data_IF_713323719740
#
_entry.id   IF_713323719740
#
_cell.length_a   1.000
_cell.length_b   1.000
_cell.length_c   1.000
_cell.angle_alpha   90.00
_cell.angle_beta   90.00
_cell.angle_gamma   90.00
#
_symmetry.space_group_name_H-M   'P 1'
#
loop_
_entity.id
_entity.type
_entity.pdbx_description
1 polymer ?
#
# COMPACT_ATOMS: atom_id res chain seq x y z
N UNK A 1 12.40 32.45 63.12
CA UNK A 1 11.95 33.58 62.36
C UNK A 1 13.33 32.59 61.33
N UNK A 2 12.83 31.89 60.12
CA UNK A 2 13.94 31.50 59.34
C UNK A 2 13.71 32.41 58.28
N UNK A 3 15.31 32.80 57.38
CA UNK A 3 15.34 33.48 56.20
C UNK A 3 14.80 33.01 55.34
N UNK A 4 14.07 34.09 53.98
CA UNK A 4 14.01 33.16 52.64
C UNK A 4 14.89 33.79 52.00
N UNK A 5 15.22 32.40 51.28
CA UNK A 5 16.71 32.46 50.56
C UNK A 5 16.13 33.08 48.86
N UNK A 6 16.59 33.86 48.37
CA UNK A 6 16.08 34.24 47.35
C UNK A 6 17.41 33.71 46.57
N UNK A 7 16.49 32.52 45.84
CA UNK A 7 17.15 31.76 44.65
C UNK A 7 17.24 32.71 43.25
N UNK A 8 18.26 33.22 42.78
CA UNK A 8 18.36 33.74 41.67
C UNK A 8 18.43 33.16 39.95
N UNK A 9 17.92 32.93 39.23
CA UNK A 9 17.80 32.62 38.06
C UNK A 9 18.76 32.58 36.89
N UNK A 10 19.07 31.59 36.24
CA UNK A 10 20.22 31.34 35.31
C UNK A 10 19.43 32.51 33.97
N UNK A 11 20.86 33.11 33.84
CA UNK A 11 20.75 33.85 32.17
C UNK A 11 20.72 33.14 31.00
N UNK A 12 19.66 33.41 30.01
CA UNK A 12 19.27 32.64 28.68
C UNK A 12 20.56 32.64 28.03
N UNK A 13 21.33 32.05 27.91
CA UNK A 13 22.38 31.24 26.67
C UNK A 13 21.89 31.20 25.07
N UNK A 14 22.87 32.61 24.74
CA UNK A 14 22.52 32.67 23.38
C UNK A 14 23.03 31.82 22.48
N UNK A 15 22.10 31.20 21.51
CA UNK A 15 21.89 30.26 20.43
C UNK A 15 22.72 30.27 19.87
N UNK A 16 24.04 30.11 18.90
CA UNK A 16 24.53 30.38 18.03
C UNK A 16 23.62 30.30 16.47
N UNK A 17 23.65 31.16 15.78
CA UNK A 17 22.30 31.14 14.53
C UNK A 17 22.35 30.04 13.72
N UNK A 18 21.61 29.30 13.14
CA UNK A 18 21.50 28.62 11.81
C UNK A 18 22.51 28.26 10.78
N UNK A 19 23.67 27.33 11.35
CA UNK A 19 24.15 26.86 10.06
C UNK A 19 23.27 25.70 9.31
N UNK A 20 22.41 25.87 8.23
CA UNK A 20 21.61 25.22 7.61
C UNK A 20 22.52 24.29 6.79
N UNK A 21 22.47 23.06 7.27
CA UNK A 21 23.01 21.73 6.48
C UNK A 21 21.68 22.02 5.37
N UNK A 22 22.77 21.57 4.39
CA UNK A 22 22.50 21.03 3.26
C UNK A 22 21.99 19.81 3.24
N UNK A 23 20.76 19.42 3.28
CA UNK A 23 19.94 17.52 2.89
C UNK A 23 20.64 17.57 2.15
N UNK A 24 21.27 16.42 1.28
CA UNK A 24 21.58 15.92 0.56
C UNK A 24 20.49 14.91 0.47
N UNK A 25 20.01 14.54 -0.49
CA UNK A 25 19.12 13.44 -0.91
C UNK A 25 19.75 11.94 -0.31
N UNK A 26 18.91 11.48 0.34
CA UNK A 26 19.61 9.53 0.15
C UNK A 26 19.72 9.34 -1.24
N UNK A 27 20.38 8.27 -1.59
CA UNK A 27 20.59 7.47 -2.72
C UNK A 27 19.56 6.75 -2.99
N UNK A 28 18.92 6.35 -3.67
CA UNK A 28 17.94 5.48 -4.29
C UNK A 28 18.18 3.85 -3.72
N UNK A 29 17.31 3.47 -3.22
CA UNK A 29 17.91 1.97 -3.12
C UNK A 29 18.33 0.75 -3.81
N UNK A 30 19.34 0.25 -4.20
CA UNK A 30 19.24 -0.56 -5.02
C UNK A 30 18.39 -1.66 -4.52
N UNK A 31 17.75 -2.00 -5.43
CA UNK A 31 16.93 -2.74 -6.10
C UNK A 31 17.72 -4.35 -5.14
N UNK A 32 16.85 -5.08 -4.25
CA UNK A 32 17.63 -6.56 -3.42
C UNK A 32 17.61 -7.44 -4.52
N UNK A 33 18.62 -8.56 -4.38
CA UNK A 33 17.70 -9.64 -5.32
C UNK A 33 16.32 -10.45 -4.63
N UNK A 34 15.81 -10.37 -5.94
CA UNK A 34 14.84 -10.90 -5.83
C UNK A 34 14.41 -11.91 -5.66
N UNK A 35 13.98 -13.19 -4.40
CA UNK A 35 14.19 -14.70 -3.94
C UNK A 35 13.37 -14.89 -4.87
N UNK A 36 14.17 -16.51 -5.28
CA UNK A 36 13.96 -17.34 -6.48
C UNK A 36 12.27 -18.02 -6.15
N UNK A 37 11.81 -17.69 -5.07
CA UNK A 37 10.43 -18.47 -4.45
C UNK A 37 9.46 -17.30 -5.09
N UNK A 38 9.81 -16.19 -5.08
CA UNK A 38 8.97 -15.23 -5.35
C UNK A 38 9.11 -15.27 -6.84
N UNK A 39 10.15 -14.78 -7.60
CA UNK A 39 10.24 -14.71 -8.82
C UNK A 39 9.08 -16.06 -9.69
N UNK A 40 9.45 -16.84 -9.00
CA UNK A 40 8.47 -18.53 -9.63
C UNK A 40 7.21 -17.50 -9.34
N UNK A 41 6.27 -17.36 -7.90
CA UNK A 41 5.00 -17.43 -7.82
C UNK A 41 4.44 -15.92 -8.63
N UNK A 42 5.73 -14.96 -9.38
CA UNK A 42 5.48 -14.18 -10.33
C UNK A 42 5.14 -14.35 -11.40
N UNK A 43 6.02 -14.80 -12.26
CA UNK A 43 6.57 -16.04 -13.27
C UNK A 43 4.92 -16.74 -13.62
N UNK A 44 4.67 -17.24 -12.40
CA UNK A 44 3.41 -18.74 -12.78
C UNK A 44 1.53 -17.59 -12.95
N UNK A 45 2.23 -15.79 -12.73
CA UNK A 45 0.78 -15.48 -12.75
C UNK A 45 -0.71 -15.43 -11.92
N UNK A 46 -0.12 -15.53 -10.84
CA UNK A 46 -1.40 -15.35 -10.06
C UNK A 46 -2.51 -16.40 -10.01
N UNK A 47 -3.15 -16.62 -9.18
CA UNK A 47 -4.44 -17.39 -9.31
C UNK A 47 -5.34 -16.44 -10.73
N UNK A 48 -6.27 -17.94 -11.35
CA UNK A 48 -6.57 -17.71 -12.32
C UNK A 48 -8.21 -17.28 -12.14
N UNK A 49 -8.73 -15.87 -11.95
CA UNK A 49 -9.97 -15.65 -11.53
C UNK A 49 -11.16 -15.42 -11.97
N UNK A 50 -11.30 -16.64 -12.33
CA UNK A 50 -12.70 -17.48 -13.20
C UNK A 50 -13.64 -18.03 -12.65
N UNK A 51 -15.08 -17.77 -12.36
CA UNK A 51 -16.17 -18.43 -11.99
C UNK A 51 -16.90 -18.82 -13.12
N UNK A 52 -17.58 -19.87 -12.43
CA UNK A 52 -18.75 -20.92 -13.57
C UNK A 52 -19.89 -20.13 -13.35
N UNK A 53 -20.69 -19.68 -14.15
CA UNK A 53 -22.40 -18.60 -14.05
C UNK A 53 -23.04 -19.76 -14.82
N UNK A 54 -23.91 -19.65 -14.28
CA UNK A 54 -25.37 -20.38 -14.35
C UNK A 54 -26.69 -19.31 -15.08
N UNK A 55 -27.01 -18.87 -16.39
CA UNK A 55 -27.92 -18.40 -16.70
C UNK A 55 -29.16 -18.74 -16.78
N UNK A 56 -30.21 -18.32 -16.16
CA UNK A 56 -32.02 -18.48 -16.23
C UNK A 56 -32.47 -19.56 -17.48
N UNK A 57 -31.45 -19.06 -18.67
CA UNK A 57 -31.66 -19.36 -19.89
C UNK A 57 -31.08 -21.07 -19.84
N UNK A 58 -30.61 -21.52 -18.66
CA UNK A 58 -30.19 -22.87 -18.65
C UNK A 58 -28.73 -22.70 -19.31
N UNK A 59 -28.06 -21.74 -20.14
CA UNK A 59 -26.52 -21.71 -19.98
C UNK A 59 -25.39 -22.06 -19.28
N UNK A 60 -24.37 -22.44 -18.84
CA UNK A 60 -23.49 -22.55 -18.09
C UNK A 60 -21.93 -21.77 -19.08
N UNK A 61 -21.69 -21.14 -17.84
CA UNK A 61 -19.75 -20.59 -18.95
C UNK A 61 -19.11 -20.00 -17.90
N UNK A 62 -18.13 -20.01 -18.38
CA UNK A 62 -16.85 -19.76 -17.59
C UNK A 62 -16.84 -18.10 -18.04
N UNK A 63 -16.09 -17.31 -17.46
CA UNK A 63 -16.06 -15.83 -17.22
C UNK A 63 -14.89 -15.07 -16.06
N UNK A 64 -14.35 -14.41 -16.45
CA UNK A 64 -13.75 -13.39 -15.14
C UNK A 64 -14.52 -12.86 -14.40
N UNK A 65 -14.33 -13.33 -12.90
CA UNK A 65 -15.22 -12.57 -11.73
C UNK A 65 -15.66 -10.89 -11.59
N UNK A 66 -16.79 -10.72 -12.20
CA UNK A 66 -16.89 -9.27 -12.11
C UNK A 66 -18.30 -9.33 -11.34
N UNK A 67 -18.22 -8.03 -11.12
CA UNK A 67 -19.61 -7.41 -10.50
C UNK A 67 -21.11 -7.66 -11.27
N UNK A 68 -20.57 -7.48 -12.69
CA UNK A 68 -21.33 -7.49 -13.67
C UNK A 68 -21.21 -8.54 -15.05
N UNK A 69 -21.72 -9.39 -15.50
CA UNK A 69 -21.49 -10.56 -16.22
C UNK A 69 -22.55 -10.74 -17.43
N UNK A 70 -22.63 -10.92 -18.65
CA UNK A 70 -23.94 -10.82 -19.48
C UNK A 70 -23.37 -12.39 -20.30
N UNK A 71 -24.86 -13.55 -20.66
CA UNK A 71 -24.85 -14.25 -21.39
C UNK A 71 -24.73 -14.46 -22.55
N UNK A 72 -23.06 -15.20 -22.50
CA UNK A 72 -22.91 -15.47 -24.52
C UNK A 72 -24.09 -15.75 -25.21
N UNK A 73 -25.32 -16.69 -24.30
CA UNK A 73 -26.16 -17.05 -25.48
C UNK A 73 -27.59 -16.36 -25.65
N UNK A 74 -28.14 -15.64 -24.18
CA UNK A 74 -28.78 -14.81 -24.24
C UNK A 74 -28.93 -13.59 -24.15
N UNK A 75 -28.03 -12.78 -23.89
CA UNK A 75 -27.06 -11.63 -23.67
C UNK A 75 -28.15 -11.02 -22.47
N UNK A 76 -28.43 -11.81 -21.71
CA UNK A 76 -29.09 -11.63 -20.48
C UNK A 76 -27.86 -11.12 -19.32
N UNK A 77 -28.09 -9.50 -18.36
CA UNK A 77 -27.34 -9.69 -17.84
C UNK A 77 -27.46 -10.11 -16.25
N UNK A 78 -26.19 -10.27 -15.54
CA UNK A 78 -26.39 -11.23 -13.98
C UNK A 78 -25.37 -10.23 -13.10
N UNK A 79 -26.04 -9.37 -12.01
CA UNK A 79 -25.55 -8.54 -11.11
C UNK A 79 -25.96 -9.34 -9.78
N UNK A 80 -24.30 -9.62 -8.72
CA UNK A 80 -24.57 -9.81 -7.67
C UNK A 80 -24.45 -8.88 -6.62
#
# INVERSE_FOLDING_TARGET
MSPMTVHQLPRPRKTPTGRRLHVVPAPMPRPEPMHPAERRMRDAGGPDDRACYSCGCGFVFLAPVSTSVHCPHCDAGQAW
#
